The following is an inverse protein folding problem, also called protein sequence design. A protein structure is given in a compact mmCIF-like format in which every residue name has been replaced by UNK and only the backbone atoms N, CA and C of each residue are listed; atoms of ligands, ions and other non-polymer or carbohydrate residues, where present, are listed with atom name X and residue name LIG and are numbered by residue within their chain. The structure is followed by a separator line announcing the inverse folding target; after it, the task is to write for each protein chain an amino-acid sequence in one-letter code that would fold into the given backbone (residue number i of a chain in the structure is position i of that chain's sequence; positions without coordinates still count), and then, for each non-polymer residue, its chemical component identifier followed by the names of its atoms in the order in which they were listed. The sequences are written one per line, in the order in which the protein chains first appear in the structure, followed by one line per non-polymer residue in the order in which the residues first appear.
data_IF_345054727221
#
_entry.id   IF_345054727221
#
_cell.length_a   1.000
_cell.length_b   1.000
_cell.length_c   1.000
_cell.angle_alpha   90.00
_cell.angle_beta   90.00
_cell.angle_gamma   90.00
#
_symmetry.space_group_name_H-M   'P 1'
#
loop_
_entity.id
_entity.type
_entity.pdbx_description
1 polymer ?
#
# COMPACT_ATOMS: atom_id res chain seq x y z
N UNK A 1 29.53 57.90 12.34
CA UNK A 1 28.08 57.09 12.57
C UNK A 1 27.87 55.88 12.19
N UNK A 2 28.78 55.08 12.96
CA UNK A 2 28.27 53.30 12.37
C UNK A 2 27.32 53.22 12.28
N UNK A 3 27.13 52.64 11.24
CA UNK A 3 25.57 51.32 11.12
C UNK A 3 25.96 50.15 11.29
N UNK A 4 25.94 49.70 11.90
CA UNK A 4 25.64 48.18 12.14
C UNK A 4 24.83 47.65 11.95
N UNK A 5 25.43 46.72 10.97
CA UNK A 5 24.66 45.69 9.87
C UNK A 5 23.86 44.84 11.02
N UNK A 6 22.19 45.33 10.76
CA UNK A 6 21.20 44.92 11.12
C UNK A 6 21.01 42.98 11.27
N UNK A 7 21.06 41.86 12.37
CA UNK A 7 20.99 40.99 12.21
C UNK A 7 20.17 40.48 10.44
N UNK A 8 20.90 39.14 10.32
CA UNK A 8 20.06 38.16 9.26
C UNK A 8 18.33 37.92 10.02
N UNK A 9 17.33 38.64 9.39
CA UNK A 9 15.83 38.96 8.96
C UNK A 9 15.27 37.41 9.78
N UNK A 10 14.72 37.50 10.53
CA UNK A 10 14.46 36.26 10.76
C UNK A 10 12.62 35.92 9.67
N UNK A 11 13.16 34.96 8.57
CA UNK A 11 12.16 34.85 8.02
C UNK A 11 11.89 33.05 8.04
N UNK A 12 11.14 33.19 9.05
CA UNK A 12 10.91 32.03 9.45
C UNK A 12 9.24 31.81 9.44
N UNK A 13 9.21 29.81 8.60
CA UNK A 13 7.66 29.58 8.86
C UNK A 13 7.13 28.70 10.40
N UNK A 14 7.74 28.71 11.75
CA UNK A 14 7.44 28.36 12.41
C UNK A 14 6.33 29.29 13.10
N UNK A 15 7.19 30.82 13.50
CA UNK A 15 6.73 31.62 13.88
C UNK A 15 5.61 32.31 13.58
N UNK A 16 5.05 33.16 14.05
CA UNK A 16 3.57 33.48 13.88
C UNK A 16 4.19 34.65 13.15
N UNK A 17 5.16 36.05 13.76
CA UNK A 17 6.26 37.23 13.38
C UNK A 17 6.53 36.88 12.14
N UNK A 18 7.55 35.59 11.95
CA UNK A 18 8.16 35.53 10.97
C UNK A 18 7.39 35.09 9.61
N UNK A 19 6.28 34.39 10.00
CA UNK A 19 5.66 34.61 8.87
C UNK A 19 4.72 35.75 8.21
N UNK A 20 4.54 36.62 9.02
CA UNK A 20 3.99 37.88 9.05
C UNK A 20 5.04 38.61 7.91
N UNK A 21 5.87 38.47 8.36
CA UNK A 21 7.27 39.21 7.78
C UNK A 21 7.52 38.48 6.85
N UNK A 22 7.68 37.46 6.12
CA UNK A 22 7.73 37.14 5.30
C UNK A 22 6.95 36.89 3.99
N UNK A 23 5.06 37.10 4.59
CA UNK A 23 4.27 37.36 3.88
C UNK A 23 4.63 38.89 3.39
N UNK A 24 4.72 39.90 4.09
CA UNK A 24 4.95 41.07 3.53
C UNK A 24 5.83 41.40 2.96
N UNK A 25 7.69 40.40 2.78
CA UNK A 25 8.39 40.16 1.74
C UNK A 25 8.26 39.68 0.63
N UNK A 26 7.17 38.68 0.43
CA UNK A 26 6.71 38.14 -0.99
C UNK A 26 5.39 39.23 -1.62
N UNK A 27 4.50 39.69 -0.30
CA UNK A 27 3.80 40.57 -1.30
C UNK A 27 4.36 41.92 -1.85
N UNK A 28 5.53 42.25 -1.01
CA UNK A 28 6.05 43.19 -1.71
C UNK A 28 7.15 43.12 -2.91
N UNK A 29 7.71 42.17 -3.02
CA UNK A 29 8.48 41.98 -4.45
C UNK A 29 7.74 41.21 -5.45
N UNK A 30 6.01 40.20 -5.34
CA UNK A 30 5.30 40.40 -6.22
C UNK A 30 4.74 41.75 -6.84
N UNK A 31 4.46 42.60 -5.87
CA UNK A 31 4.63 44.22 -6.47
C UNK A 31 5.32 44.70 -7.07
N UNK A 32 6.63 44.38 -6.68
CA UNK A 32 7.88 44.50 -7.59
C UNK A 32 7.69 44.26 -9.19
N UNK A 33 7.61 42.95 -8.64
CA UNK A 33 7.15 42.06 -10.41
C UNK A 33 6.22 42.83 -11.06
N UNK A 34 5.68 42.79 -10.59
CA UNK A 34 3.94 43.35 -11.37
C UNK A 34 4.16 44.93 -12.06
N UNK A 35 5.28 45.40 -11.43
CA UNK A 35 5.91 46.92 -12.15
C UNK A 35 6.71 47.15 -13.25
N UNK A 36 7.21 45.92 -13.05
CA UNK A 36 8.68 45.63 -14.52
C UNK A 36 7.59 45.40 -15.56
N UNK A 37 8.03 45.80 -16.83
CA UNK A 37 8.21 45.96 -18.47
C UNK A 37 7.90 44.37 -19.04
N UNK A 38 6.83 44.46 -19.25
CA UNK A 38 6.59 42.98 -19.91
C UNK A 38 7.85 42.88 -21.38
N UNK A 39 8.58 43.61 -21.67
CA UNK A 39 9.15 43.88 -22.90
C UNK A 39 10.74 44.15 -23.13
N UNK A 40 11.47 43.44 -22.88
CA UNK A 40 13.05 43.96 -22.79
C UNK A 40 13.45 44.47 -24.63
N UNK A 41 13.66 45.76 -24.36
CA UNK A 41 13.79 46.73 -25.63
C UNK A 41 15.13 46.78 -25.34
N UNK A 42 16.14 46.64 -24.46
CA UNK A 42 17.70 46.38 -24.21
C UNK A 42 18.11 45.61 -23.32
N UNK A 43 19.76 45.26 -23.49
CA UNK A 43 20.66 44.21 -23.25
C UNK A 43 20.86 44.77 -21.70
N UNK A 44 20.99 45.65 -21.27
CA UNK A 44 20.41 46.05 -19.76
C UNK A 44 19.24 45.93 -19.22
N UNK A 45 18.62 45.99 -19.95
CA UNK A 45 17.00 45.59 -19.27
C UNK A 45 16.70 44.09 -19.09
N UNK A 46 17.49 43.35 -20.02
CA UNK A 46 17.81 41.68 -19.51
C UNK A 46 18.77 41.31 -18.61
N UNK A 47 19.69 42.29 -18.68
CA UNK A 47 20.29 41.42 -17.27
C UNK A 47 20.01 41.90 -16.18
N UNK A 48 18.93 43.34 -15.84
CA UNK A 48 18.27 43.31 -14.84
C UNK A 48 16.99 42.17 -14.26
N UNK A 49 16.06 42.03 -15.63
CA UNK A 49 15.19 41.32 -15.16
C UNK A 49 16.09 39.99 -14.72
N UNK A 50 17.05 39.41 -15.54
CA UNK A 50 17.28 38.12 -15.21
C UNK A 50 17.99 37.96 -13.50
N UNK A 51 18.11 39.40 -13.09
CA UNK A 51 18.70 39.09 -11.74
C UNK A 51 17.40 39.19 -10.96
N UNK A 52 16.27 39.68 -11.08
CA UNK A 52 15.42 39.45 -10.44
C UNK A 52 14.83 37.48 -10.76
N UNK A 53 14.44 37.47 -11.77
CA UNK A 53 14.24 36.12 -11.64
C UNK A 53 15.35 35.43 -10.94
N UNK A 54 16.05 35.50 -10.81
CA UNK A 54 17.06 34.63 -9.81
C UNK A 54 16.90 34.99 -7.99
N UNK A 55 16.68 36.26 -8.48
CA UNK A 55 16.03 36.61 -6.85
C UNK A 55 14.69 36.00 -6.19
N UNK A 56 13.60 36.31 -7.24
CA UNK A 56 12.43 35.17 -6.89
C UNK A 56 12.77 33.23 -6.83
N UNK A 57 13.69 33.29 -7.71
CA UNK A 57 14.10 31.39 -7.62
C UNK A 57 14.48 31.03 -6.05
N UNK A 58 15.76 32.57 -5.63
CA UNK A 58 16.15 32.12 -4.37
C UNK A 58 14.88 32.05 -3.43
N UNK A 59 14.36 33.15 -3.33
CA UNK A 59 12.71 33.49 -2.40
C UNK A 59 12.17 32.07 -2.42
N UNK A 60 12.05 31.08 -3.31
CA UNK A 60 10.81 30.04 -3.43
C UNK A 60 12.23 29.01 -2.62
N UNK A 61 13.32 28.88 -2.87
CA UNK A 61 13.55 28.01 -2.58
C UNK A 61 13.89 28.44 -0.30
N UNK A 62 14.17 29.46 -0.37
CA UNK A 62 14.14 29.37 1.49
C UNK A 62 12.62 29.44 1.65
N UNK A 63 11.64 29.10 1.17
CA UNK A 63 10.30 29.23 1.52
C UNK A 63 10.04 27.64 1.52
N UNK A 64 10.84 26.83 0.31
CA UNK A 64 10.74 25.48 0.79
C UNK A 64 11.87 24.97 1.69
N UNK A 65 12.75 25.58 1.90
CA UNK A 65 13.80 24.87 2.75
C UNK A 65 12.97 25.25 4.13
N UNK A 66 12.61 26.00 4.84
CA UNK A 66 11.35 26.32 6.12
C UNK A 66 10.75 25.40 6.43
N UNK A 67 9.81 25.16 4.87
CA UNK A 67 8.58 23.78 5.17
C UNK A 67 8.94 22.67 5.29
N UNK A 68 10.67 22.24 4.87
CA UNK A 68 10.94 21.33 4.70
C UNK A 68 11.67 20.99 6.11
N UNK A 69 12.19 22.20 6.96
CA UNK A 69 12.77 21.72 8.74
C UNK A 69 11.13 21.05 9.17
N UNK A 70 9.86 22.37 9.16
CA UNK A 70 8.71 21.63 9.91
C UNK A 70 8.50 20.58 9.42
N UNK A 71 8.05 19.93 8.20
CA UNK A 71 8.27 18.44 8.08
C UNK A 71 8.70 17.60 8.45
N UNK A 72 10.24 18.19 7.96
CA UNK A 72 11.17 16.78 9.32
C UNK A 72 10.99 16.31 10.70
N UNK A 73 10.68 17.72 11.30
CA UNK A 73 10.52 17.44 12.46
C UNK A 73 9.13 16.91 12.49
N UNK A 74 7.80 16.94 12.20
CA UNK A 74 6.68 15.90 11.81
C UNK A 74 6.51 14.87 12.25
N UNK A 75 7.36 14.04 10.64
CA UNK A 75 7.79 13.02 10.43
C UNK A 75 8.41 12.04 11.43
N UNK A 76 9.58 12.54 11.93
CA UNK A 76 10.56 12.50 13.38
C UNK A 76 9.26 11.86 14.63
N UNK A 77 8.34 13.14 14.56
CA UNK A 77 7.15 12.74 15.39
C UNK A 77 6.48 11.88 15.37
N UNK A 78 5.98 11.90 14.04
CA UNK A 78 5.06 10.46 13.50
C UNK A 78 5.60 9.55 13.55
N UNK A 79 7.24 8.87 13.57
CA UNK A 79 7.91 8.17 13.69
C UNK A 79 7.93 7.30 15.19
N UNK A 80 8.28 8.36 15.87
CA UNK A 80 8.42 8.18 17.22
C UNK A 80 6.97 7.62 17.92
N UNK A 81 5.86 7.90 17.24
CA UNK A 81 4.43 7.62 17.74
C UNK A 81 4.59 6.21 17.42
N UNK A 82 4.68 5.98 16.31
CA UNK A 82 4.59 4.98 15.45
C UNK A 82 5.25 3.10 15.90
N UNK A 83 6.51 3.89 16.97
CA UNK A 83 7.22 3.27 17.54
C UNK A 83 6.56 3.10 18.68
N UNK A 84 6.35 3.97 19.35
CA UNK A 84 5.23 3.92 20.57
C UNK A 84 4.50 3.33 20.53
N UNK A 85 3.14 3.24 19.54
CA UNK A 85 2.17 2.34 19.62
C UNK A 85 2.56 1.08 18.89
N UNK A 86 3.89 0.33 18.46
CA UNK A 86 4.00 -0.98 18.19
C UNK A 86 4.81 -1.22 19.64
N UNK A 87 4.99 -0.70 20.43
CA UNK A 87 5.75 -1.36 21.78
C UNK A 87 4.78 -1.46 22.43
N UNK A 88 3.24 -0.75 22.59
CA UNK A 88 2.64 -0.98 23.60
C UNK A 88 1.79 -2.23 23.11
N UNK A 89 1.39 -2.18 21.63
CA UNK A 89 0.72 -3.49 21.11
C UNK A 89 1.24 -5.02 20.66
N UNK A 90 2.83 -4.71 21.06
CA UNK A 90 3.58 -5.75 20.87
C UNK A 90 3.00 -6.86 21.86
N UNK A 91 3.03 -6.70 23.23
CA UNK A 91 2.53 -7.34 24.42
C UNK A 91 1.19 -8.46 24.30
N UNK A 92 0.24 -7.60 23.37
CA UNK A 92 -1.11 -8.05 23.12
C UNK A 92 -0.51 -9.43 21.85
N UNK A 93 0.02 -8.75 21.00
CA UNK A 93 -0.13 -9.30 19.28
C UNK A 93 0.54 -10.76 19.90
N UNK A 94 1.49 -10.56 21.00
CA UNK A 94 2.47 -11.94 21.69
C UNK A 94 1.67 -12.71 22.15
N UNK A 95 0.57 -12.31 23.26
CA UNK A 95 -0.42 -13.28 23.80
C UNK A 95 -1.29 -13.24 23.19
N UNK A 96 -1.70 -12.69 22.22
CA UNK A 96 -2.67 -13.71 21.02
C UNK A 96 -2.32 -14.06 20.52
N UNK A 97 -0.74 -14.22 19.57
CA UNK A 97 -0.20 -15.24 18.93
C UNK A 97 -0.34 -17.07 19.06
N UNK A 98 -0.66 -17.42 20.47
CA UNK A 98 -1.20 -18.90 20.75
C UNK A 98 -2.51 -19.17 20.42
N UNK A 99 -3.46 -18.12 20.47
CA UNK A 99 -4.65 -18.50 19.90
C UNK A 99 -4.86 -18.76 18.66
N UNK A 100 -4.19 -17.50 17.86
CA UNK A 100 -4.11 -17.68 15.93
C UNK A 100 -3.47 -19.34 15.94
N UNK A 101 -2.61 -19.59 16.70
CA UNK A 101 -1.72 -20.91 16.22
C UNK A 101 -2.86 -21.98 16.64
N UNK A 102 -3.86 -21.44 17.33
CA UNK A 102 -4.72 -22.97 17.81
C UNK A 102 -5.77 -22.69 16.47
N UNK A 103 -6.27 -21.75 16.03
CA UNK A 103 -7.10 -21.55 15.24
C UNK A 103 -6.59 -21.98 14.13
N UNK A 104 -5.43 -21.35 13.58
CA UNK A 104 -4.89 -21.77 12.11
C UNK A 104 -4.93 -24.03 12.39
N UNK A 105 -4.49 -24.48 13.74
CA UNK A 105 -4.16 -25.87 13.95
C UNK A 105 -5.72 -26.34 13.30
N UNK A 106 -6.74 -25.99 13.89
CA UNK A 106 -8.35 -26.18 13.65
C UNK A 106 -8.21 -26.21 12.64
N UNK A 107 -8.14 -25.24 11.15
CA UNK A 107 -8.30 -25.30 10.35
C UNK A 107 -7.80 -26.05 9.30
N UNK A 108 -6.79 -26.16 9.61
CA UNK A 108 -5.22 -27.36 9.04
C UNK A 108 -5.87 -28.76 9.37
N UNK A 109 -6.56 -28.98 10.47
CA UNK A 109 -7.01 -30.28 10.24
C UNK A 109 -8.63 -30.29 9.98
N UNK A 110 -8.94 -29.15 9.70
CA UNK A 110 -10.76 -29.52 8.70
C UNK A 110 -10.56 -29.24 7.25
N UNK A 111 -9.41 -28.89 6.89
CA UNK A 111 -9.16 -29.23 5.50
C UNK A 111 -8.50 -30.61 5.59
N UNK A 112 -7.92 -31.28 6.15
CA UNK A 112 -7.05 -32.65 6.07
C UNK A 112 -8.25 -33.53 6.26
N UNK A 113 -9.30 -33.43 7.06
CA UNK A 113 -10.26 -34.08 6.80
C UNK A 113 -11.26 -33.94 5.86
N UNK A 114 -11.51 -32.99 5.28
CA UNK A 114 -12.45 -32.33 4.02
C UNK A 114 -11.72 -33.11 2.96
N UNK A 115 -10.08 -33.02 2.40
CA UNK A 115 -10.03 -33.68 1.48
C UNK A 115 -9.61 -35.39 1.59
N UNK A 116 -9.69 -35.86 3.00
CA UNK A 116 -9.35 -37.65 3.11
C UNK A 116 -11.11 -37.52 3.00
N UNK A 117 -12.35 -36.70 3.08
CA UNK A 117 -13.99 -37.12 2.86
C UNK A 117 -14.03 -37.22 0.83
N UNK A 118 -13.47 -36.22 0.61
CA UNK A 118 -13.45 -35.94 -1.25
C UNK A 118 -13.09 -36.85 -1.73
N UNK A 119 -11.57 -37.40 -1.65
CA UNK A 119 -10.88 -38.67 -1.92
C UNK A 119 -11.54 -39.87 -1.72
N UNK A 120 -12.55 -40.28 -0.58
CA UNK A 120 -13.28 -41.34 0.10
C UNK A 120 -14.42 -41.43 -1.28
N UNK A 121 -15.29 -40.13 -0.89
CA UNK A 121 -16.11 -40.11 -2.12
C UNK A 121 -15.86 -40.08 -3.54
N UNK A 122 -14.59 -39.67 -4.42
CA UNK A 122 -13.97 -39.66 -5.62
C UNK A 122 -13.92 -41.76 -5.37
N UNK A 123 -12.82 -42.22 -4.83
CA UNK A 123 -12.86 -43.52 -4.77
C UNK A 123 -14.07 -44.25 -4.89
N UNK A 124 -15.06 -44.14 -3.70
CA UNK A 124 -16.25 -45.06 -4.57
C UNK A 124 -16.95 -44.36 -5.28
N UNK A 125 -17.22 -43.44 -5.79
CA UNK A 125 -17.75 -42.76 -7.31
C UNK A 125 -17.14 -43.80 -8.28
N UNK A 126 -15.66 -44.05 -8.47
CA UNK A 126 -15.00 -44.70 -9.43
C UNK A 126 -14.91 -46.29 -9.19
N UNK A 127 -15.60 -46.73 -8.60
CA UNK A 127 -15.68 -47.97 -7.88
C UNK A 127 -17.31 -48.23 -7.88
N UNK A 128 -18.01 -47.67 -7.94
CA UNK A 128 -19.43 -47.83 -8.23
C UNK A 128 -19.75 -47.98 -9.84
N UNK A 129 -20.32 -49.51 -10.44
CA UNK A 129 -20.66 -49.47 -11.50
C UNK A 129 -21.85 -48.94 -11.69
N UNK A 130 -22.03 -48.16 -13.29
CA UNK A 130 -23.04 -46.63 -13.91
C UNK A 130 -24.45 -48.22 -13.93
N UNK A 131 -24.82 -48.16 -13.31
CA UNK A 131 -26.65 -48.53 -13.03
C UNK A 131 -27.49 -49.33 -12.03
N UNK A 132 -26.63 -49.23 -10.66
CA UNK A 132 -27.40 -49.77 -9.35
C UNK A 132 -27.85 -48.88 -8.52
N UNK A 133 -29.07 -48.02 -8.33
CA UNK A 133 -29.62 -47.29 -6.98
C UNK A 133 -29.43 -48.11 -6.21
N UNK A 134 -28.08 -48.16 -5.29
CA UNK A 134 -27.95 -49.02 -3.86
C UNK A 134 -28.47 -47.58 -3.39
N UNK A 135 -29.57 -48.11 -2.30
CA UNK A 135 -30.14 -47.33 -1.15
C UNK A 135 -29.39 -47.35 -0.24
N UNK A 136 -27.90 -48.06 -0.19
CA UNK A 136 -27.54 -47.98 1.65
C UNK A 136 -25.88 -47.43 1.39
N UNK A 137 -25.66 -46.52 0.33
CA UNK A 137 -24.48 -45.39 0.69
C UNK A 137 -25.15 -44.34 1.74
N UNK A 138 -24.75 -44.43 2.82
CA UNK A 138 -24.78 -43.42 3.51
C UNK A 138 -24.31 -41.92 2.76
N UNK A 139 -25.19 -41.16 2.65
CA UNK A 139 -24.63 -39.53 2.18
C UNK A 139 -23.70 -38.72 3.55
N UNK A 140 -22.42 -38.95 2.71
CA UNK A 140 -21.31 -38.19 3.41
C UNK A 140 -22.04 -36.65 3.51
N UNK A 141 -22.53 -36.27 4.44
CA UNK A 141 -22.78 -34.67 4.31
C UNK A 141 -20.96 -34.03 4.65
N UNK A 142 -20.87 -33.39 3.10
CA UNK A 142 -19.24 -32.84 3.51
C UNK A 142 -19.17 -31.76 4.60
N UNK A 143 -18.48 -31.44 5.72
CA UNK A 143 -18.32 -30.79 6.80
C UNK A 143 -18.43 -29.31 6.56
N UNK A 144 -19.10 -28.80 6.75
CA UNK A 144 -19.28 -27.06 6.18
C UNK A 144 -18.31 -25.97 6.69
N UNK A 145 -18.19 -25.53 5.97
CA UNK A 145 -17.19 -24.34 6.14
C UNK A 145 -17.09 -23.56 7.63
N UNK A 146 -16.54 -23.44 8.96
CA UNK A 146 -16.83 -22.53 9.99
C UNK A 146 -16.91 -20.97 9.09
N UNK A 147 -17.68 -20.56 10.35
CA UNK A 147 -17.94 -19.01 9.70
C UNK A 147 -16.84 -18.09 9.89
N UNK A 148 -16.58 -17.85 8.90
CA UNK A 148 -14.88 -16.44 8.79
C UNK A 148 -13.76 -17.10 8.25
N UNK A 149 -14.23 -18.33 7.56
CA UNK A 149 -13.25 -18.72 6.89
C UNK A 149 -13.24 -18.70 5.77
N UNK A 150 -12.39 -17.66 4.92
CA UNK A 150 -12.75 -17.34 3.11
C UNK A 150 -11.29 -18.23 2.90
N UNK A 151 -12.10 -18.81 1.26
CA UNK A 151 -10.83 -19.59 0.51
C UNK A 151 -10.77 -18.42 0.03
N UNK A 152 -9.18 -18.44 -0.52
CA UNK A 152 -8.67 -17.73 -1.41
C UNK A 152 -7.80 -18.75 -2.08
N UNK A 153 -7.82 -18.17 -3.62
CA UNK A 153 -7.38 -19.20 -4.93
C UNK A 153 -6.18 -18.58 -5.03
N UNK A 154 -5.11 -19.40 -4.44
CA UNK A 154 -3.82 -19.19 -4.85
C UNK A 154 -3.12 -20.28 -5.84
N UNK A 155 -1.76 -19.93 -6.06
CA UNK A 155 -1.41 -20.89 -7.38
C UNK A 155 0.65 -20.86 -7.24
N UNK A 156 0.75 -22.12 -7.76
CA UNK A 156 2.25 -22.39 -7.67
C UNK A 156 2.13 -22.25 -9.28
N UNK A 157 3.31 -21.77 -9.81
CA UNK A 157 4.21 -22.15 -11.14
C UNK A 157 4.78 -23.35 -11.03
N UNK A 158 4.25 -24.53 -11.87
CA UNK A 158 5.04 -25.79 -11.59
C UNK A 158 6.37 -26.01 -12.96
N UNK A 159 5.76 -25.16 -13.85
CA UNK A 159 6.96 -25.47 -15.27
C UNK A 159 6.50 -24.45 -16.59
N UNK A 160 7.26 -23.21 -16.40
CA UNK A 160 6.77 -22.18 -17.06
C UNK A 160 7.04 -22.27 -18.54
N UNK A 161 7.32 -23.08 -19.26
CA UNK A 161 7.35 -23.39 -20.36
C UNK A 161 5.93 -23.68 -21.05
N UNK A 162 4.96 -24.80 -20.01
CA UNK A 162 3.69 -24.74 -20.12
C UNK A 162 2.66 -23.98 -20.20
N UNK A 163 2.85 -22.53 -19.87
CA UNK A 163 2.46 -21.15 -20.27
C UNK A 163 2.54 -21.20 -21.08
N UNK A 164 0.49 -20.40 -21.74
CA UNK A 164 0.91 -20.01 -22.81
C UNK A 164 1.16 -18.82 -22.72
N UNK A 165 1.69 -18.54 -24.39
CA UNK A 165 2.67 -16.87 -24.45
C UNK A 165 1.88 -15.44 -24.37
N UNK A 166 0.34 -16.02 -23.99
CA UNK A 166 -0.56 -14.71 -23.68
C UNK A 166 -0.16 -13.95 -22.04
N UNK A 167 0.44 -15.28 -21.39
CA UNK A 167 0.67 -14.40 -20.03
C UNK A 167 2.21 -14.23 -19.49
N UNK A 168 3.03 -13.64 -20.47
CA UNK A 168 4.08 -13.41 -20.61
C UNK A 168 4.30 -12.14 -19.98
N UNK A 169 3.11 -11.17 -19.51
CA UNK A 169 3.72 -10.35 -18.63
C UNK A 169 2.01 -10.85 -17.39
N UNK A 170 3.54 -11.16 -16.31
CA UNK A 170 2.28 -11.42 -14.96
C UNK A 170 1.30 -10.26 -14.56
N UNK A 171 0.24 -9.71 -15.20
CA UNK A 171 -1.34 -9.38 -14.53
C UNK A 171 -1.51 -10.09 -13.57
N UNK A 172 -1.15 -10.13 -12.41
CA UNK A 172 -2.22 -10.65 -11.04
C UNK A 172 -3.50 -10.60 -11.12
N UNK A 173 -3.91 -9.24 -11.86
CA UNK A 173 -5.49 -8.76 -11.65
C UNK A 173 -6.68 -9.93 -13.18
N UNK A 174 -5.86 -9.91 -13.80
CA UNK A 174 -6.30 -10.74 -14.68
C UNK A 174 -6.73 -12.43 -14.79
N UNK A 175 -5.65 -13.21 -13.49
CA UNK A 175 -5.32 -14.31 -13.31
C UNK A 175 -6.74 -14.61 -12.30
N UNK A 176 -6.11 -13.47 -11.63
CA UNK A 176 -7.86 -13.31 -10.22
C UNK A 176 -8.86 -12.81 -10.97
N UNK A 177 -9.34 -12.22 -12.18
CA UNK A 177 -10.63 -12.56 -12.37
C UNK A 177 -11.01 -13.80 -13.45
N UNK A 178 -10.18 -14.46 -14.04
CA UNK A 178 -10.49 -15.70 -14.32
C UNK A 178 -10.81 -16.48 -13.20
N UNK A 179 -9.89 -17.21 -12.59
CA UNK A 179 -10.07 -17.44 -11.18
C UNK A 179 -11.92 -17.27 -11.13
N UNK A 180 -11.88 -15.95 -10.50
CA UNK A 180 -13.38 -15.12 -10.53
C UNK A 180 -14.80 -15.48 -11.21
N UNK A 181 -14.28 -15.72 -12.98
CA UNK A 181 -14.81 -16.45 -13.49
C UNK A 181 -15.84 -17.53 -13.57
N UNK A 182 -14.53 -18.40 -12.66
CA UNK A 182 -14.86 -20.12 -12.35
C UNK A 182 -14.00 -21.26 -13.44
N UNK A 183 -13.10 -20.40 -14.14
CA UNK A 183 -11.84 -21.44 -14.56
C UNK A 183 -11.25 -21.79 -13.66
N UNK A 184 -10.82 -22.88 -13.33
CA UNK A 184 -10.56 -24.07 -12.42
C UNK A 184 -8.95 -25.22 -12.67
N UNK A 185 -9.27 -24.81 -14.23
CA UNK A 185 -7.70 -25.90 -14.88
C UNK A 185 -7.01 -24.64 -16.03
N UNK A 186 -5.70 -24.13 -15.37
CA UNK A 186 -5.12 -23.39 -16.62
C UNK A 186 -3.63 -24.37 -16.14
N UNK A 187 -3.02 -24.51 -17.88
CA UNK A 187 -2.55 -25.34 -18.12
C UNK A 187 -0.81 -24.40 -17.49
N UNK A 188 -0.24 -25.39 -16.82
CA UNK A 188 0.94 -24.66 -16.05
C UNK A 188 0.79 -24.09 -14.43
N UNK A 189 -0.50 -23.97 -14.22
CA UNK A 189 -0.75 -23.08 -12.42
C UNK A 189 -1.37 -24.61 -12.06
N UNK A 190 -0.65 -24.79 -10.60
CA UNK A 190 -1.56 -25.29 -9.66
C UNK A 190 -2.15 -24.33 -8.97
N UNK A 191 -3.86 -24.46 -9.03
CA UNK A 191 -4.27 -23.74 -7.89
C UNK A 191 -4.61 -24.59 -6.92
N UNK A 192 -4.28 -23.80 -5.59
CA UNK A 192 -4.51 -24.27 -4.63
C UNK A 192 -5.24 -23.41 -3.28
N UNK A 193 -6.47 -23.93 -2.46
CA UNK A 193 -6.60 -23.39 -1.52
C UNK A 193 -5.80 -22.81 -0.29
N UNK A 194 -5.90 -21.66 -0.06
CA UNK A 194 -4.74 -21.02 1.25
C UNK A 194 -5.79 -20.91 2.05
N UNK A 195 -5.85 -20.81 3.30
CA UNK A 195 -6.72 -20.52 4.48
C UNK A 195 -6.10 -19.36 5.20
N UNK A 196 -6.74 -17.82 4.56
CA UNK A 196 -6.29 -17.00 5.10
C UNK A 196 -7.21 -16.37 6.87
N UNK A 197 -7.07 -16.05 7.89
CA UNK A 197 -7.84 -15.63 8.78
C UNK A 197 -7.80 -14.45 8.96
N UNK A 198 -8.88 -13.88 8.52
CA UNK A 198 -9.22 -12.24 8.48
C UNK A 198 -9.86 -12.03 9.54
N UNK A 199 -9.51 -11.55 10.76
CA UNK A 199 -10.18 -10.55 12.04
C UNK A 199 -10.68 -9.54 11.72
N UNK A 200 -12.32 -9.34 11.61
CA UNK A 200 -13.01 -8.53 11.37
C UNK A 200 -13.55 -8.00 12.56
N UNK A 201 -13.66 -6.55 12.78
CA UNK A 201 -14.13 -5.83 13.82
C UNK A 201 -15.75 -6.30 13.77
#
# INVERSE_FOLDING_TARGET
MSTEPKPTTDLSLADSSGRELLQSTLTEYVNFLRRQPAVCGTAEQQETLVKHVAQGHELIKLVAAERLKITRQLDKQKHDWMELEKEMTAPILTAMQPLKDAVEHYNRELLRVREHQQADVAQQASLAPSGDINWLTPQVSLVALPKGVQLKWTFEIIDRNQIPNGYWAIDEGAIKTAIASGVRDIPGIRIYEEAITTYRK
#
